data_IF_759209734547
#
_entry.id   IF_759209734547
#
_cell.length_a   1.000
_cell.length_b   1.000
_cell.length_c   1.000
_cell.angle_alpha   90.00
_cell.angle_beta   90.00
_cell.angle_gamma   90.00
#
_symmetry.space_group_name_H-M   'P 1'
#
loop_
_entity.id
_entity.type
_entity.pdbx_description
1 polymer ?
#
# COMPACT_ATOMS: atom_id res chain seq x y z
N UNK A 1 0.56 -22.87 0.31
CA UNK A 1 1.88 -22.90 1.32
C UNK A 1 1.29 -24.11 2.17
N UNK A 2 1.97 -24.82 3.20
CA UNK A 2 1.84 -25.79 4.57
C UNK A 2 2.16 -25.07 5.65
N UNK A 3 0.65 -25.32 6.44
CA UNK A 3 0.79 -24.56 7.45
C UNK A 3 1.39 -24.72 9.05
N UNK A 4 2.83 -25.89 8.84
CA UNK A 4 3.97 -25.61 9.37
C UNK A 4 4.45 -24.08 8.88
N UNK A 5 4.86 -23.24 7.76
CA UNK A 5 5.11 -22.46 7.49
C UNK A 5 4.41 -21.40 7.77
N UNK A 6 2.85 -21.26 7.60
CA UNK A 6 1.82 -20.67 8.06
C UNK A 6 2.16 -20.05 9.45
N UNK A 7 2.10 -20.85 10.69
CA UNK A 7 2.53 -20.80 11.62
C UNK A 7 3.37 -20.55 12.06
N UNK A 8 4.55 -20.30 11.56
CA UNK A 8 6.21 -19.97 12.32
C UNK A 8 6.25 -18.73 11.00
N UNK A 9 5.71 -18.25 10.05
CA UNK A 9 5.71 -16.90 9.57
C UNK A 9 4.63 -15.81 10.13
N UNK A 10 3.59 -16.68 10.94
CA UNK A 10 2.48 -15.70 11.53
C UNK A 10 3.39 -15.32 13.24
N UNK A 11 4.04 -16.51 13.93
CA UNK A 11 5.04 -15.97 14.75
C UNK A 11 5.60 -15.01 14.58
N UNK A 12 6.95 -15.17 13.50
CA UNK A 12 7.46 -14.00 13.17
C UNK A 12 7.60 -12.49 12.80
N UNK A 13 6.06 -12.67 12.30
CA UNK A 13 6.14 -11.18 11.22
C UNK A 13 5.05 -10.73 12.38
N UNK A 14 5.63 -9.65 12.63
CA UNK A 14 5.04 -8.44 13.28
C UNK A 14 4.12 -7.56 12.94
N UNK A 15 2.47 -8.08 12.69
CA UNK A 15 1.42 -7.57 12.02
C UNK A 15 1.00 -6.39 13.02
N UNK A 16 0.67 -4.85 13.15
CA UNK A 16 -0.21 -4.44 14.28
C UNK A 16 0.08 -4.03 15.36
N UNK A 17 1.43 -4.60 15.63
CA UNK A 17 1.88 -4.56 17.52
C UNK A 17 3.24 -3.92 17.28
N UNK A 18 3.44 -3.08 15.87
CA UNK A 18 5.10 -2.70 15.87
C UNK A 18 5.20 -1.43 16.77
N UNK A 19 3.86 -1.06 17.41
CA UNK A 19 4.19 -0.03 18.00
C UNK A 19 4.63 -0.19 19.37
N UNK A 20 4.39 -1.47 19.94
CA UNK A 20 4.03 -1.63 21.15
C UNK A 20 5.77 -2.40 21.23
N UNK A 21 6.70 -2.58 20.61
CA UNK A 21 7.78 -3.62 20.66
C UNK A 21 8.78 -2.38 21.18
N UNK A 22 9.86 -2.67 21.43
CA UNK A 22 11.53 -2.12 21.64
C UNK A 22 12.13 -1.66 19.60
N UNK A 23 12.87 -1.13 19.69
CA UNK A 23 13.52 -0.99 17.99
C UNK A 23 14.17 -2.11 17.59
N UNK A 24 15.00 -2.44 19.24
CA UNK A 24 16.20 -3.83 18.94
C UNK A 24 15.11 -5.39 18.59
N UNK A 25 14.10 -5.34 19.58
CA UNK A 25 13.25 -6.29 19.05
C UNK A 25 12.74 -6.69 17.82
N UNK A 26 11.76 -5.67 17.45
CA UNK A 26 11.67 -5.32 15.79
C UNK A 26 12.72 -5.77 15.03
N UNK A 27 14.15 -5.29 14.63
CA UNK A 27 15.06 -5.47 14.04
C UNK A 27 15.85 -6.81 14.21
N UNK A 28 15.25 -7.52 15.33
CA UNK A 28 15.97 -9.08 15.60
C UNK A 28 14.81 -9.70 14.80
N UNK A 29 13.33 -9.84 14.76
CA UNK A 29 12.32 -10.13 14.33
C UNK A 29 12.19 -10.25 12.85
N UNK A 30 12.40 -8.98 12.24
CA UNK A 30 13.05 -8.17 11.10
C UNK A 30 13.78 -9.48 10.09
N UNK A 31 15.42 -9.74 10.83
CA UNK A 31 15.92 -10.39 10.67
C UNK A 31 15.93 -11.64 10.55
N UNK A 32 15.53 -12.52 11.75
CA UNK A 32 15.14 -13.82 12.06
C UNK A 32 13.93 -14.38 11.00
N UNK A 33 12.93 -13.42 10.63
CA UNK A 33 11.88 -13.65 9.57
C UNK A 33 12.54 -13.60 7.88
N UNK A 34 13.51 -12.86 7.83
CA UNK A 34 14.22 -12.64 6.05
C UNK A 34 14.96 -14.21 6.45
N UNK A 35 16.16 -14.40 7.87
CA UNK A 35 16.73 -15.72 7.18
C UNK A 35 16.00 -17.21 7.29
N UNK A 36 14.90 -16.97 7.63
CA UNK A 36 13.91 -17.88 7.96
C UNK A 36 13.05 -18.14 6.14
N UNK A 37 12.82 -17.00 5.66
CA UNK A 37 12.27 -16.80 4.43
C UNK A 37 12.71 -17.25 3.09
N UNK A 38 14.75 -16.66 3.11
CA UNK A 38 15.28 -17.12 2.54
C UNK A 38 15.76 -18.78 2.48
N UNK A 39 16.04 -19.55 3.75
CA UNK A 39 15.97 -20.72 4.40
C UNK A 39 15.03 -21.81 3.43
N UNK A 40 14.09 -21.09 3.82
CA UNK A 40 12.90 -21.91 2.89
C UNK A 40 13.02 -22.26 1.10
N UNK A 41 12.90 -21.13 1.25
CA UNK A 41 13.35 -20.98 -0.75
C UNK A 41 14.87 -21.92 -0.90
N UNK A 42 15.49 -21.88 -0.05
CA UNK A 42 17.09 -22.16 -0.71
C UNK A 42 17.11 -23.59 -0.12
N UNK A 43 16.23 -24.23 0.54
CA UNK A 43 15.91 -25.64 0.56
C UNK A 43 14.72 -26.32 -0.10
N UNK A 44 14.24 -25.43 -0.96
CA UNK A 44 13.26 -26.05 -1.89
C UNK A 44 11.98 -26.81 -0.99
N UNK A 45 11.82 -25.64 0.19
CA UNK A 45 10.71 -26.47 1.47
C UNK A 45 9.43 -25.58 0.72
N UNK A 46 9.58 -23.98 -0.31
CA UNK A 46 8.63 -23.78 -1.15
C UNK A 46 8.74 -23.88 -2.09
N UNK A 47 7.81 -24.46 -3.08
CA UNK A 47 8.01 -24.80 -4.80
C UNK A 47 6.96 -24.34 -5.57
N UNK A 48 5.31 -23.57 -5.12
CA UNK A 48 4.56 -23.19 -5.83
C UNK A 48 4.94 -21.26 -6.20
N UNK A 49 4.44 -21.44 -7.05
CA UNK A 49 5.27 -20.02 -7.50
C UNK A 49 4.52 -18.69 -6.94
N UNK A 50 3.56 -19.46 -6.29
CA UNK A 50 3.03 -17.59 -5.78
C UNK A 50 3.47 -17.88 -4.16
N UNK A 51 3.85 -18.78 -3.64
CA UNK A 51 4.62 -19.21 -2.28
C UNK A 51 6.08 -18.81 -2.23
N UNK A 52 6.34 -18.89 -3.31
CA UNK A 52 8.13 -18.18 -3.46
C UNK A 52 7.51 -16.76 -3.87
N UNK A 53 6.58 -16.41 -4.56
CA UNK A 53 6.72 -14.86 -4.47
C UNK A 53 6.39 -14.35 -3.33
N UNK A 54 5.27 -14.72 -2.68
CA UNK A 54 4.94 -14.43 -1.15
C UNK A 54 6.49 -14.32 -0.49
N UNK A 55 7.45 -15.12 -0.45
CA UNK A 55 8.49 -15.18 0.54
C UNK A 55 9.89 -14.01 -0.43
N UNK A 56 9.70 -14.06 -1.34
CA UNK A 56 10.29 -12.93 -1.90
C UNK A 56 9.49 -11.37 -1.69
N UNK A 57 8.43 -11.57 -1.40
CA UNK A 57 7.53 -10.06 -0.89
C UNK A 57 7.66 -9.54 0.30
N UNK A 58 8.04 -10.41 1.32
CA UNK A 58 8.00 -10.39 2.80
C UNK A 58 9.58 -10.01 2.96
N UNK A 59 10.43 -10.59 2.19
CA UNK A 59 12.13 -10.19 2.58
C UNK A 59 11.86 -9.00 2.28
N UNK A 60 11.33 -8.45 0.66
CA UNK A 60 11.26 -7.17 0.18
C UNK A 60 10.98 -6.14 1.85
N UNK A 61 9.67 -6.45 2.14
CA UNK A 61 8.96 -5.50 3.26
C UNK A 61 9.90 -5.66 4.33
N UNK A 62 10.59 -6.73 4.70
CA UNK A 62 11.51 -6.38 5.97
C UNK A 62 12.47 -6.12 6.05
N UNK A 63 13.16 -5.76 4.67
CA UNK A 63 14.33 -4.81 4.26
C UNK A 63 14.00 -3.23 4.33
N UNK A 64 13.15 -3.36 3.57
CA UNK A 64 12.22 -1.91 3.62
C UNK A 64 12.07 -1.44 5.58
N UNK A 65 11.32 -2.06 6.56
CA UNK A 65 11.19 -1.98 7.21
C UNK A 65 12.78 -1.67 8.33
N UNK A 66 12.98 -2.13 7.74
CA UNK A 66 14.85 -1.99 8.06
C UNK A 66 15.97 -1.02 7.44
N UNK A 67 15.14 -0.36 6.53
CA UNK A 67 15.57 0.75 5.64
C UNK A 67 17.33 0.34 5.48
N UNK A 68 17.09 -1.24 4.83
CA UNK A 68 18.34 -1.38 4.25
C UNK A 68 17.94 -1.57 2.59
N UNK A 69 18.18 -0.23 1.71
CA UNK A 69 17.69 -0.17 0.67
C UNK A 69 18.47 -1.31 -0.68
N UNK A 70 19.83 -1.18 0.11
CA UNK A 70 20.46 -2.27 -1.22
C UNK A 70 20.13 -3.67 -1.13
N UNK A 71 19.96 -4.13 0.27
CA UNK A 71 19.64 -5.93 0.20
C UNK A 71 18.49 -5.56 -0.39
N UNK A 72 17.07 -4.76 -0.29
CA UNK A 72 15.92 -5.06 -1.10
C UNK A 72 16.02 -4.35 -2.41
N UNK A 73 16.76 -4.28 -2.89
CA UNK A 73 17.09 -4.18 -4.25
C UNK A 73 17.77 -5.55 -4.84
N UNK A 74 19.00 -6.16 -4.17
CA UNK A 74 19.30 -7.54 -4.49
C UNK A 74 18.26 -8.52 -4.40
N UNK A 75 16.88 -7.77 -3.55
CA UNK A 75 16.03 -9.21 -3.54
C UNK A 75 14.69 -8.99 -4.45
N UNK A 76 14.70 -8.01 -4.57
CA UNK A 76 13.28 -6.79 -5.53
C UNK A 76 13.51 -7.82 -6.85
N UNK A 77 15.49 -7.80 -7.94
CA UNK A 77 16.03 -8.08 -8.47
C UNK A 77 15.44 -9.84 -8.86
N UNK A 78 16.06 -10.91 -7.72
CA UNK A 78 15.73 -12.11 -7.51
C UNK A 78 13.94 -12.27 -7.92
N UNK A 79 13.39 -11.45 -7.46
CA UNK A 79 12.02 -11.09 -7.10
C UNK A 79 11.26 -11.17 -8.32
N UNK A 80 12.28 -10.29 -8.88
CA UNK A 80 11.61 -10.07 -10.15
C UNK A 80 12.03 -11.11 -11.76
N UNK A 81 13.10 -11.62 -11.13
CA UNK A 81 13.49 -12.99 -12.10
C UNK A 81 12.42 -13.90 -11.97
N UNK A 82 12.14 -14.16 -10.77
CA UNK A 82 10.70 -14.96 -10.51
C UNK A 82 9.40 -14.84 -11.17
N UNK A 83 9.10 -13.34 -10.71
CA UNK A 83 7.94 -13.10 -11.81
C UNK A 83 7.43 -12.94 -13.15
N UNK A 84 8.85 -12.78 -13.77
CA UNK A 84 9.21 -12.78 -15.01
C UNK A 84 8.53 -14.54 -15.81
N UNK A 85 8.58 -14.96 -15.44
CA UNK A 85 7.96 -16.56 -15.83
C UNK A 85 6.85 -16.84 -15.70
N UNK A 86 5.86 -15.71 -14.95
CA UNK A 86 4.27 -16.08 -15.28
C UNK A 86 4.12 -14.94 -16.02
N UNK A 87 2.82 -14.68 -15.75
CA UNK A 87 1.47 -13.59 -15.95
C UNK A 87 1.95 -12.94 -15.29
N UNK A 88 2.29 -11.22 -16.93
CA UNK A 88 2.10 -10.18 -16.58
C UNK A 88 1.56 -9.47 -15.46
N UNK A 89 0.35 -9.89 -15.01
CA UNK A 89 0.23 -9.07 -14.36
C UNK A 89 0.41 -9.27 -12.54
N UNK A 90 1.44 -10.38 -12.59
CA UNK A 90 2.22 -10.02 -11.31
C UNK A 90 3.27 -9.36 -10.96
N UNK A 91 3.81 -8.70 -12.13
CA UNK A 91 4.42 -7.54 -11.92
C UNK A 91 3.78 -6.07 -11.31
N UNK A 92 2.69 -6.04 -11.08
CA UNK A 92 2.28 -5.22 -10.17
C UNK A 92 2.56 -6.18 -8.45
N UNK A 93 2.77 -6.68 -8.04
CA UNK A 93 3.40 -7.62 -7.00
C UNK A 93 4.53 -6.94 -6.60
N UNK A 94 5.45 -6.25 -7.35
CA UNK A 94 6.45 -5.81 -7.36
C UNK A 94 6.65 -4.25 -6.62
N UNK A 95 5.66 -3.46 -7.25
CA UNK A 95 5.47 -2.29 -6.86
C UNK A 95 4.61 -1.88 -6.01
N UNK A 96 3.35 -2.51 -5.70
CA UNK A 96 2.42 -2.71 -4.97
C UNK A 96 2.62 -1.97 -3.19
N UNK A 97 3.63 -1.34 -3.09
CA UNK A 97 4.55 -1.11 -1.57
C UNK A 97 4.78 -0.14 -1.63
N UNK A 98 4.26 0.99 -0.74
CA UNK A 98 4.82 2.57 -0.88
C UNK A 98 6.12 2.81 -0.01
N UNK A 99 6.32 1.82 1.47
CA UNK A 99 7.37 1.87 2.25
C UNK A 99 8.28 0.67 0.96
N UNK A 100 8.18 -0.39 0.57
CA UNK A 100 9.56 -0.64 -0.54
C UNK A 100 10.07 -0.23 -1.54
N UNK A 101 8.95 1.37 -1.80
CA UNK A 101 9.56 2.28 -3.18
C UNK A 101 10.13 2.95 -2.34
N UNK A 102 9.71 3.88 -1.00
CA UNK A 102 10.45 4.75 -0.63
C UNK A 102 11.67 4.47 0.15
N UNK A 103 12.07 3.02 0.40
CA UNK A 103 13.01 2.42 0.75
C UNK A 103 14.48 2.43 -0.03
N UNK A 104 13.98 2.39 -1.47
CA UNK A 104 14.75 1.87 -2.50
C UNK A 104 15.24 3.38 -2.67
N UNK A 105 14.43 4.44 -2.60
CA UNK A 105 14.27 5.85 -3.24
C UNK A 105 15.62 6.51 -2.13
N UNK A 106 15.42 5.80 -0.96
CA UNK A 106 16.22 6.81 0.04
C UNK A 106 17.39 6.32 -0.21
N UNK A 107 18.21 5.26 -0.46
CA UNK A 107 19.46 4.68 -0.98
C UNK A 107 19.35 4.53 -2.40
N UNK A 108 19.23 5.46 -3.06
CA UNK A 108 19.41 5.91 -4.16
C UNK A 108 19.00 4.71 -5.74
N UNK A 109 18.44 4.27 -5.44
CA UNK A 109 17.25 3.05 -6.06
C UNK A 109 15.73 3.49 -6.79
N UNK A 110 15.88 4.57 -6.68
CA UNK A 110 15.03 5.47 -7.55
C UNK A 110 14.41 5.04 -9.19
N UNK A 111 15.23 5.18 -9.81
CA UNK A 111 14.85 4.78 -11.31
C UNK A 111 14.75 2.84 -11.35
N UNK A 112 15.29 1.68 -10.38
CA UNK A 112 14.94 0.60 -10.50
C UNK A 112 13.55 0.47 -10.08
N UNK A 113 12.67 1.08 -9.26
CA UNK A 113 11.65 1.03 -8.35
C UNK A 113 10.59 1.83 -9.91
N UNK A 114 11.22 2.68 -10.47
CA UNK A 114 10.31 3.42 -11.34
C UNK A 114 10.34 2.70 -12.59
N UNK A 115 11.02 1.90 -13.02
CA UNK A 115 11.06 1.45 -14.25
C UNK A 115 10.46 -0.01 -13.90
N UNK A 116 10.74 -0.61 -13.15
CA UNK A 116 9.80 -1.71 -12.52
C UNK A 116 8.07 -1.59 -13.01
N UNK A 117 7.83 0.17 -12.31
CA UNK A 117 6.25 0.53 -11.97
C UNK A 117 5.97 0.76 -13.95
N UNK A 118 6.56 1.58 -14.60
CA UNK A 118 6.37 1.91 -15.77
C UNK A 118 6.16 0.35 -16.56
N UNK A 119 7.12 -0.35 -16.40
CA UNK A 119 7.39 -1.72 -17.04
C UNK A 119 5.42 -2.51 -16.77
N UNK A 120 5.33 -2.72 -15.46
CA UNK A 120 3.98 -3.45 -15.11
C UNK A 120 2.76 -2.70 -15.42
N UNK A 121 2.55 -1.18 -15.45
CA UNK A 121 1.62 -0.50 -16.24
C UNK A 121 1.89 -1.10 -17.66
N UNK A 122 2.66 -0.78 -19.01
CA UNK A 122 3.12 -1.11 -19.85
C UNK A 122 2.50 -2.40 -20.13
N UNK A 123 2.85 -3.21 -19.58
CA UNK A 123 2.46 -4.42 -20.09
C UNK A 123 1.23 -5.01 -19.98
N UNK A 124 0.18 -4.54 -18.91
CA UNK A 124 -0.63 -4.87 -18.36
C UNK A 124 -1.88 -3.93 -18.76
N UNK A 125 -2.25 -3.03 -19.87
CA UNK A 125 -2.85 -2.37 -20.18
C UNK A 125 -4.44 -2.09 -19.63
N UNK A 126 -4.80 -3.46 -19.89
CA UNK A 126 -6.09 -3.93 -19.92
C UNK A 126 -6.19 -5.56 -18.47
N UNK A 127 -5.31 -4.78 -17.40
CA UNK A 127 -5.46 -5.45 -16.63
C UNK A 127 -7.10 -6.18 -15.63
N UNK A 128 -7.50 -7.74 -15.55
CA UNK A 128 -8.58 -7.77 -14.99
C UNK A 128 -8.54 -7.72 -13.37
N UNK A 129 -6.71 -7.59 -13.04
CA UNK A 129 -6.50 -7.48 -11.27
C UNK A 129 -6.38 -5.49 -11.15
N UNK A 130 -8.04 -5.03 -11.23
CA UNK A 130 -8.15 -3.57 -10.51
C UNK A 130 -7.30 -3.48 -9.52
N UNK A 131 -7.39 -4.43 -8.64
CA UNK A 131 -6.89 -4.20 -6.74
C UNK A 131 -5.32 -4.01 -6.64
N UNK A 132 -4.81 -5.31 -7.64
CA UNK A 132 -3.39 -4.50 -7.81
C UNK A 132 -2.89 -3.65 -8.72
N UNK A 133 -3.48 -3.66 -9.74
CA UNK A 133 -3.26 -2.11 -10.41
C UNK A 133 -3.54 -0.91 -9.76
N UNK A 134 -4.67 -0.91 -8.90
CA UNK A 134 -4.54 0.03 -7.77
C UNK A 134 -3.62 0.81 -7.01
N UNK A 135 -2.96 -0.43 -5.97
CA UNK A 135 -2.30 -0.83 -5.31
C UNK A 135 -1.13 -0.54 -5.36
N UNK A 136 -0.76 -0.63 -6.86
CA UNK A 136 0.76 0.00 -7.23
C UNK A 136 0.51 1.40 -7.92
N UNK A 137 -0.81 2.02 -8.32
CA UNK A 137 -0.55 2.93 -8.99
C UNK A 137 -0.49 4.34 -7.53
N UNK A 138 -1.27 3.99 -6.55
CA UNK A 138 -0.88 3.90 -4.77
C UNK A 138 -0.15 4.05 -4.28
N UNK A 139 1.03 3.41 -4.45
CA UNK A 139 2.43 3.47 -4.30
C UNK A 139 3.03 4.04 -5.09
N UNK A 140 2.89 4.51 -6.14
CA UNK A 140 3.60 5.52 -7.39
C UNK A 140 3.62 6.84 -6.88
N UNK A 141 2.02 7.09 -6.57
CA UNK A 141 1.29 8.53 -5.93
C UNK A 141 2.22 8.99 -4.33
N UNK A 142 1.89 7.99 -3.89
CA UNK A 142 2.31 8.17 -2.24
C UNK A 142 3.50 9.23 -1.54
N UNK A 143 3.22 10.54 -1.77
CA UNK A 143 4.54 11.41 -1.46
C UNK A 143 4.88 11.13 -0.26
N UNK A 144 6.05 10.82 0.32
CA UNK A 144 6.53 10.89 1.57
C UNK A 144 7.84 12.04 1.68
N UNK A 145 8.32 12.79 2.56
CA UNK A 145 9.23 13.53 3.21
C UNK A 145 10.36 13.24 3.00
N UNK A 146 10.63 11.63 2.37
CA UNK A 146 12.84 11.40 2.44
C UNK A 146 13.20 11.56 0.57
N UNK A 147 12.31 11.55 -0.17
CA UNK A 147 13.05 11.93 -1.45
C UNK A 147 12.11 12.49 -2.46
N UNK A 148 12.95 13.19 -3.24
CA UNK A 148 11.67 13.83 -4.17
C UNK A 148 11.40 12.76 -5.23
N UNK A 149 10.39 12.06 -5.71
CA UNK A 149 9.52 11.85 -6.96
C UNK A 149 10.41 12.57 -7.92
N UNK A 150 11.02 12.14 -9.33
CA UNK A 150 10.79 13.09 -10.58
C UNK A 150 9.50 13.54 -10.69
N UNK A 151 9.44 15.31 -11.41
CA UNK A 151 8.23 15.57 -12.02
C UNK A 151 7.54 14.93 -13.00
N UNK A 152 8.72 13.60 -13.89
CA UNK A 152 8.08 13.12 -15.21
C UNK A 152 7.20 11.80 -14.22
N UNK A 153 7.79 11.32 -13.67
CA UNK A 153 7.73 10.10 -12.89
C UNK A 153 6.32 10.30 -11.90
N UNK A 154 6.77 11.20 -11.48
CA UNK A 154 4.84 11.91 -11.08
C UNK A 154 3.80 11.49 -11.89
N UNK A 155 4.00 12.62 -12.82
CA UNK A 155 3.33 12.90 -14.04
C UNK A 155 2.83 11.68 -14.70
N UNK A 156 3.61 10.79 -15.01
CA UNK A 156 3.31 9.54 -15.41
C UNK A 156 2.42 8.92 -14.39
N UNK A 157 2.43 8.65 -13.51
CA UNK A 157 2.06 8.11 -12.11
C UNK A 157 0.39 8.57 -12.11
N UNK A 158 0.19 9.91 -12.26
CA UNK A 158 -0.82 10.75 -12.65
C UNK A 158 -1.77 10.41 -13.41
N UNK A 159 -1.46 10.38 -14.76
CA UNK A 159 -2.03 9.98 -16.06
C UNK A 159 -2.31 8.28 -15.91
N UNK A 160 -1.69 7.62 -15.43
CA UNK A 160 -1.73 6.09 -15.52
C UNK A 160 -3.33 5.71 -14.40
N UNK A 161 -2.84 6.55 -13.04
CA UNK A 161 -3.81 6.31 -12.19
C UNK A 161 -5.73 6.80 -12.87
N UNK A 162 -5.29 8.57 -13.02
CA UNK A 162 -6.40 8.56 -14.32
C UNK A 162 -7.21 7.80 -15.37
N UNK A 163 -6.43 7.22 -15.61
CA UNK A 163 -6.42 6.48 -16.72
C UNK A 163 -7.29 4.91 -16.26
N UNK A 164 -6.66 4.44 -14.99
CA UNK A 164 -7.31 3.55 -14.38
C UNK A 164 -9.02 3.77 -13.70
N UNK A 165 -9.08 5.64 -13.07
CA UNK A 165 -10.52 5.40 -13.00
C UNK A 165 -11.37 5.49 -13.44
N UNK A 166 -11.65 5.83 -14.84
CA UNK A 166 -12.18 5.87 -16.42
C UNK A 166 -12.38 4.31 -16.21
N UNK A 167 -11.41 3.65 -16.71
CA UNK A 167 -11.39 2.48 -16.73
C UNK A 167 -12.13 1.38 -15.95
N UNK A 168 -12.25 1.73 -14.54
CA UNK A 168 -13.16 0.93 -13.62
C UNK A 168 -14.58 2.21 -13.10
N UNK A 169 -15.15 3.13 -13.86
CA UNK A 169 -15.75 3.89 -13.24
C UNK A 169 -16.99 2.70 -12.98
N UNK A 170 -17.48 1.73 -13.69
CA UNK A 170 -18.26 0.96 -13.10
C UNK A 170 -18.27 0.06 -11.85
N UNK A 171 -16.98 -0.10 -11.45
CA UNK A 171 -16.68 -0.80 -10.36
C UNK A 171 -17.19 -0.39 -8.98
N UNK A 172 -17.26 -1.67 -8.53
CA UNK A 172 -17.95 -1.19 -7.18
C UNK A 172 -17.11 -0.51 -6.08
N UNK A 173 -15.76 -0.56 -6.71
CA UNK A 173 -15.12 0.19 -5.55
C UNK A 173 -14.84 1.38 -5.78
N UNK A 174 -14.98 2.12 -7.04
CA UNK A 174 -14.79 3.63 -7.81
C UNK A 174 -14.37 4.32 -6.69
N UNK A 175 -15.63 4.47 -5.90
CA UNK A 175 -15.89 5.66 -5.01
C UNK A 175 -14.02 5.68 -4.15
N UNK A 176 -14.42 4.49 -3.91
CA UNK A 176 -13.06 4.35 -3.37
C UNK A 176 -11.73 5.02 -3.95
N UNK A 177 -10.92 4.57 -4.95
CA UNK A 177 -10.18 4.67 -5.98
C UNK A 177 -10.22 6.19 -5.98
N UNK A 178 -11.27 6.50 -6.24
CA UNK A 178 -11.45 8.00 -6.38
C UNK A 178 -10.80 9.37 -5.47
N UNK A 179 -11.67 8.38 -4.04
CA UNK A 179 -11.35 9.54 -2.95
C UNK A 179 -9.45 9.23 -2.32
N UNK A 180 -9.11 7.91 -2.87
CA UNK A 180 -7.83 7.88 -2.35
C UNK A 180 -6.68 8.67 -3.86
N UNK A 181 -7.39 8.66 -5.02
CA UNK A 181 -6.76 9.83 -5.80
C UNK A 181 -6.52 11.25 -5.61
N UNK A 182 -7.63 11.48 -5.20
CA UNK A 182 -7.60 13.13 -4.69
C UNK A 182 -6.52 13.13 -3.30
N UNK A 183 -6.77 12.58 -2.16
CA UNK A 183 -6.52 12.09 -1.17
C UNK A 183 -4.32 12.47 -1.45
N UNK A 184 -4.13 11.55 -2.60
CA UNK A 184 -2.69 11.20 -2.83
C UNK A 184 -2.01 12.42 -3.37
N UNK A 185 -2.76 12.72 -4.48
CA UNK A 185 -2.39 14.19 -5.40
C UNK A 185 -2.72 15.40 -4.55
N UNK A 186 -3.63 15.73 -3.50
CA UNK A 186 -3.41 16.95 -2.81
C UNK A 186 -2.64 17.49 -2.18
N UNK A 187 -1.39 16.58 -2.15
CA UNK A 187 0.26 17.15 -1.13
C UNK A 187 1.09 17.84 -2.82
N UNK A 188 0.78 17.54 -4.03
CA UNK A 188 1.62 18.40 -5.38
C UNK A 188 0.72 18.63 -6.15
N UNK A 189 -0.79 18.79 -5.85
CA UNK A 189 -1.70 19.10 -6.89
C UNK A 189 -2.96 20.49 -6.18
N UNK A 190 -3.30 21.21 -6.72
CA UNK A 190 -4.22 21.56 -6.03
C UNK A 190 -5.54 21.32 -6.75
N UNK A 191 -6.52 20.40 -5.68
CA UNK A 191 -7.37 19.55 -5.67
C UNK A 191 -9.03 20.36 -4.69
N UNK A 192 -9.98 19.87 -5.39
CA UNK A 192 -11.21 20.50 -4.95
C UNK A 192 -11.63 19.81 -4.00
N UNK A 193 -10.93 20.66 -2.19
CA UNK A 193 -11.68 19.97 -0.89
C UNK A 193 -13.01 19.32 -0.63
N UNK A 194 -13.83 20.60 -1.40
CA UNK A 194 -15.57 20.12 -1.44
C UNK A 194 -15.77 18.96 -1.94
N UNK A 195 -15.61 18.62 -3.05
CA UNK A 195 -15.06 17.86 -3.81
C UNK A 195 -15.29 16.33 -2.93
N UNK A 196 -13.72 16.36 -2.73
CA UNK A 196 -13.44 15.54 -1.52
C UNK A 196 -14.06 15.17 -0.81
N UNK A 197 -14.78 15.66 0.03
CA UNK A 197 -15.25 15.84 1.18
C UNK A 197 -16.70 15.33 1.01
N UNK A 198 -17.23 15.82 -0.23
CA UNK A 198 -18.26 15.28 -0.41
C UNK A 198 -18.76 13.59 -1.14
N UNK A 199 -17.43 13.31 -1.12
CA UNK A 199 -17.28 12.21 -1.61
C UNK A 199 -17.30 11.02 -0.39
N UNK A 200 -16.32 11.69 0.72
CA UNK A 200 -15.81 10.98 1.80
C UNK A 200 -17.50 10.74 2.51
N UNK A 201 -18.24 11.75 2.55
CA UNK A 201 -19.35 11.59 2.96
C UNK A 201 -20.31 10.48 2.36
N UNK A 202 -20.46 10.12 1.39
CA UNK A 202 -20.84 8.96 0.95
C UNK A 202 -20.10 7.37 1.27
N UNK A 203 -19.14 7.54 1.61
CA UNK A 203 -18.56 6.27 2.43
C UNK A 203 -19.09 5.56 4.10
N UNK A 204 -19.55 7.12 4.93
CA UNK A 204 -20.36 7.19 5.98
C UNK A 204 -21.06 5.84 5.91
N UNK A 205 -21.92 5.18 5.52
CA UNK A 205 -22.69 4.48 5.72
C UNK A 205 -22.09 3.29 5.76
N UNK A 206 -20.72 2.99 5.25
CA UNK A 206 -20.11 1.73 5.73
C UNK A 206 -19.20 1.84 6.69
N UNK A 207 -19.53 2.71 7.75
CA UNK A 207 -18.58 2.47 8.70
C UNK A 207 -19.34 1.92 9.90
N UNK A 208 -20.82 2.04 9.76
CA UNK A 208 -21.41 0.80 10.66
C UNK A 208 -21.38 -0.59 10.42
N UNK A 209 -21.03 -1.23 9.01
CA UNK A 209 -21.25 -2.01 8.38
C UNK A 209 -19.91 -3.42 9.44
N UNK A 210 -20.36 -4.78 8.94
CA UNK A 210 -19.39 -5.64 10.19
C UNK A 210 -17.90 -5.80 8.99
N UNK A 211 -16.91 -5.87 9.97
CA UNK A 211 -15.56 -6.66 9.03
C UNK A 211 -15.55 -7.99 8.42
N UNK A 212 -15.23 -8.08 7.51
CA UNK A 212 -15.12 -9.26 7.35
C UNK A 212 -13.52 -9.77 7.75
N UNK A 213 -13.08 -11.10 8.24
CA UNK A 213 -12.06 -11.89 8.52
C UNK A 213 -11.46 -11.54 6.80
N UNK A 214 -10.23 -11.35 7.26
CA UNK A 214 -9.07 -11.11 5.57
C UNK A 214 -8.68 -12.63 5.97
N UNK A 215 -8.67 -13.43 4.99
CA UNK A 215 -8.20 -15.28 5.25
C UNK A 215 -6.77 -14.85 5.12
N UNK A 216 -6.17 -14.17 4.35
CA UNK A 216 -4.82 -14.07 3.42
C UNK A 216 -4.00 -13.69 4.41
N UNK A 217 -2.37 -14.11 4.21
CA UNK A 217 -1.34 -13.68 4.89
C UNK A 217 -0.96 -12.43 4.12
N UNK A 218 -0.47 -11.50 4.85
CA UNK A 218 0.30 -10.37 3.83
C UNK A 218 1.08 -10.53 3.38
N UNK A 219 1.10 -9.97 1.96
CA UNK A 219 1.88 -10.38 1.20
C UNK A 219 1.91 -11.72 0.59
N UNK A 220 0.58 -11.99 0.15
CA UNK A 220 0.19 -12.93 -0.20
C UNK A 220 -0.42 -12.57 -2.05
N UNK A 221 -0.34 -13.12 -2.83
CA UNK A 221 -1.05 -12.48 -4.19
C UNK A 221 -2.42 -12.24 -4.11
N UNK A 222 -3.39 -13.29 -3.63
CA UNK A 222 -4.16 -13.16 -3.29
C UNK A 222 -5.06 -11.91 -2.33
N UNK A 223 -3.65 -11.62 -1.42
CA UNK A 223 -4.46 -10.02 -0.28
C UNK A 223 -4.01 -8.83 -1.39
N UNK A 224 -3.19 -8.88 -2.47
CA UNK A 224 -3.12 -7.62 -3.32
C UNK A 224 -4.28 -7.52 -4.32
N UNK A 225 -5.19 -9.10 -4.91
CA UNK A 225 -6.12 -8.68 -6.25
C UNK A 225 -7.87 -8.64 -5.12
N UNK A 226 -7.13 -9.23 -3.90
CA UNK A 226 -9.06 -9.33 -3.11
C UNK A 226 -9.05 -7.78 -2.88
N UNK A 227 -9.87 -7.34 -3.38
CA UNK A 227 -11.00 -5.83 -2.73
C UNK A 227 -11.03 -5.54 -1.07
N UNK A 228 -10.67 -4.55 -0.40
CA UNK A 228 -10.80 -4.86 1.03
C UNK A 228 -12.64 -4.57 1.45
N UNK A 229 -13.16 -5.15 2.53
CA UNK A 229 -14.13 -5.16 2.62
C UNK A 229 -14.78 -3.38 2.85
N UNK A 230 -16.10 -3.27 2.30
CA UNK A 230 -16.51 -1.67 2.49
C UNK A 230 -16.49 -0.91 3.81
N UNK A 231 -16.27 -1.85 4.69
CA UNK A 231 -16.02 -0.81 6.03
C UNK A 231 -14.42 -0.69 6.03
N UNK A 232 -13.34 -1.26 5.51
CA UNK A 232 -11.91 -1.05 5.51
C UNK A 232 -11.72 -0.17 4.16
N UNK A 233 -12.64 -0.07 3.44
CA UNK A 233 -12.60 1.03 2.21
C UNK A 233 -13.13 2.45 3.15
N UNK A 234 -13.82 2.61 3.49
CA UNK A 234 -14.73 3.62 4.27
C UNK A 234 -13.40 4.07 5.09
N UNK A 235 -13.31 3.21 6.15
CA UNK A 235 -11.66 3.92 7.54
C UNK A 235 -11.08 4.63 6.37
N UNK A 236 -10.48 3.72 5.67
CA UNK A 236 -8.62 4.37 5.34
C UNK A 236 -9.39 4.96 3.90
N UNK A 237 -10.31 5.51 3.06
CA UNK A 237 -10.64 6.72 2.53
C UNK A 237 -11.09 7.58 2.84
N UNK A 238 -11.92 7.64 4.42
CA UNK A 238 -12.09 8.77 4.24
C UNK A 238 -10.85 9.50 5.75
N UNK A 239 -9.88 8.65 6.16
CA UNK A 239 -8.94 8.63 7.13
C UNK A 239 -7.60 9.61 6.14
N UNK A 240 -7.90 8.97 4.63
CA UNK A 240 -6.97 9.45 3.57
C UNK A 240 -7.51 10.49 2.97
N UNK A 241 -8.42 10.86 2.86
CA UNK A 241 -8.90 12.58 2.82
C UNK A 241 -8.95 13.43 3.99
N UNK A 242 -9.32 13.02 5.42
CA UNK A 242 -8.60 13.86 6.32
C UNK A 242 -7.41 14.22 6.35
N UNK A 243 -6.40 13.09 6.14
CA UNK A 243 -4.98 14.16 6.02
C UNK A 243 -4.76 14.82 4.82
N UNK A 244 -5.61 14.21 3.12
CA UNK A 244 -5.43 15.35 2.98
C UNK A 244 -5.75 16.72 3.12
N UNK A 245 -6.60 17.27 3.54
CA UNK A 245 -7.32 18.46 3.87
C UNK A 245 -6.23 19.03 5.01
N UNK A 246 -5.57 18.10 6.08
CA UNK A 246 -4.65 18.64 6.91
C UNK A 246 -3.40 18.87 6.26
N UNK A 247 -3.46 18.38 4.81
CA UNK A 247 -2.12 18.98 3.72
C UNK A 247 -2.13 20.27 3.38
N UNK A 248 -3.69 20.03 2.74
CA UNK A 248 -4.37 21.41 2.23
C UNK A 248 -4.14 22.78 3.27
N UNK A 249 -4.15 22.39 4.60
CA UNK A 249 -4.20 23.84 5.53
C UNK A 249 -5.94 23.78 5.99
N UNK A 250 -6.65 23.09 5.44
CA UNK A 250 -8.29 23.03 5.51
C UNK A 250 -8.64 22.61 6.60
N UNK A 251 -8.24 23.87 7.71
CA UNK A 251 -9.04 22.26 8.64
C UNK A 251 -9.95 22.68 9.60
N UNK A 252 -10.94 23.97 9.00
CA UNK A 252 -12.14 23.89 8.70
C UNK A 252 -12.99 22.62 8.56
N UNK A 253 -12.68 22.06 7.71
CA UNK A 253 -13.24 20.93 6.71
C UNK A 253 -12.63 19.90 7.76
N UNK A 254 -11.64 19.95 8.17
CA UNK A 254 -10.57 18.62 8.58
C UNK A 254 -11.45 18.54 10.12
N UNK A 255 -12.03 19.50 11.02
CA UNK A 255 -12.82 19.46 11.88
C UNK A 255 -14.03 18.82 11.22
N UNK A 256 -15.23 19.29 10.58
CA UNK A 256 -16.11 19.06 10.09
C UNK A 256 -16.21 17.52 10.16
N UNK A 257 -15.54 17.09 8.93
CA UNK A 257 -15.55 15.94 8.54
C UNK A 257 -15.48 14.57 9.71
N UNK A 258 -14.00 14.64 10.17
CA UNK A 258 -13.87 14.06 11.37
C UNK A 258 -14.31 13.70 12.52
N UNK A 259 -15.33 15.20 12.71
CA UNK A 259 -15.97 14.66 14.25
C UNK A 259 -17.36 14.11 13.55
N UNK A 260 -18.38 14.11 12.56
CA UNK A 260 -18.96 13.84 11.79
C UNK A 260 -18.75 12.51 11.58
N UNK A 261 -17.43 11.79 10.86
CA UNK A 261 -17.40 10.42 10.64
C UNK A 261 -17.27 9.59 12.01
N UNK A 262 -16.44 10.26 13.24
CA UNK A 262 -16.27 9.57 14.19
C UNK A 262 -18.01 9.42 15.13
N UNK A 263 -18.67 10.37 14.96
CA UNK A 263 -20.18 10.18 15.31
C UNK A 263 -20.69 8.60 14.40
N UNK A 264 -20.10 8.43 13.09
CA UNK A 264 -20.80 7.67 12.61
C UNK A 264 -20.27 6.31 12.73
N UNK A 265 -19.07 6.13 13.45
CA UNK A 265 -18.02 4.78 13.76
C UNK A 265 -16.68 4.80 13.39
N UNK A 266 -16.16 5.88 12.45
CA UNK A 266 -14.75 5.65 13.14
C UNK A 266 -13.89 5.70 13.44
N UNK A 267 -12.89 5.02 13.49
CA UNK A 267 -11.96 5.06 14.66
C UNK A 267 -11.31 5.98 14.84
N UNK A 268 -11.21 6.56 16.35
CA UNK A 268 -10.17 7.38 16.47
C UNK A 268 -8.78 7.40 16.01
N UNK A 269 -8.22 8.35 16.13
CA UNK A 269 -7.12 8.63 15.02
C UNK A 269 -6.23 9.63 15.87
N UNK A 270 -4.78 9.18 16.54
CA UNK A 270 -4.40 9.80 17.28
C UNK A 270 -3.00 11.26 16.55
N UNK A 271 -2.81 10.71 15.71
CA UNK A 271 -2.32 11.99 14.06
C UNK A 271 -3.20 13.09 14.28
N UNK A 272 -4.33 12.63 13.92
CA UNK A 272 -5.65 13.54 13.43
C UNK A 272 -5.57 14.23 14.79
N UNK A 273 -5.98 13.55 15.61
CA UNK A 273 -6.12 14.50 16.92
C UNK A 273 -5.44 15.42 16.84
N UNK A 274 -4.22 15.27 16.90
CA UNK A 274 -2.72 15.83 17.21
C UNK A 274 -2.85 17.28 16.80
N UNK A 275 -3.11 17.06 15.61
CA UNK A 275 -3.36 17.86 14.64
C UNK A 275 -4.41 19.11 13.99
N UNK A 276 -5.57 18.52 15.25
CA UNK A 276 -6.61 19.22 15.79
C UNK A 276 -6.27 19.99 16.58
N UNK A 277 -5.52 19.82 17.45
CA UNK A 277 -5.35 20.37 18.59
C UNK A 277 -4.08 21.22 18.78
N UNK A 278 -3.01 21.28 17.62
CA UNK A 278 -1.84 22.09 17.28
C UNK A 278 -2.33 23.12 16.50
N UNK A 279 -3.62 23.24 15.76
CA UNK A 279 -4.34 24.37 15.23
C UNK A 279 -5.41 25.16 15.45
#
# INVERSE_FOLDING_TARGET
MNNEIINLFSKLKITGQRSAISIEDKREKDLRLIAYLKSIIGKNSVTDFEDIGFCYWNISDNYALLRNGHSLCENHKKFYDHIIKSDSCYLYWLVCDATQRLALEKDGYHSFWWDLYREAVEQNPNSKHHFAEFNAHRAALYSGNRAPTSQDAFNFAVQNYEKFLAKTESASENLFYHIIYLSLVSKSLDIDNNKLCHLSYMLFEYLSLPRSSDDFLVGEWKSFITPFDKKKQAVIGITSAINALIYSNDMKMVKSLYAEACNMGLPKNHYIERRLNEN
#
